data_IF_134882775742
#
_entry.id   IF_134882775742
#
_cell.length_a   1.000
_cell.length_b   1.000
_cell.length_c   1.000
_cell.angle_alpha   90.00
_cell.angle_beta   90.00
_cell.angle_gamma   90.00
#
_symmetry.space_group_name_H-M   'P 1'
#
loop_
_entity.id
_entity.type
_entity.pdbx_description
1 polymer ?
#
# COMPACT_ATOMS: atom_id res chain seq x y z
N UNK A 1 -1.79 19.19 4.86
CA UNK A 1 -0.13 19.29 4.47
C UNK A 1 0.00 20.39 3.38
N UNK A 2 1.34 21.32 4.03
CA UNK A 2 1.02 22.26 3.27
C UNK A 2 2.35 22.42 2.17
N UNK A 3 2.52 22.90 1.30
CA UNK A 3 3.65 23.25 0.42
C UNK A 3 5.35 23.00 1.27
N UNK A 4 5.95 22.36 0.39
CA UNK A 4 7.52 22.19 1.39
C UNK A 4 7.57 21.44 2.81
N UNK A 5 6.23 21.04 3.05
CA UNK A 5 6.18 19.67 4.09
C UNK A 5 6.79 18.71 3.80
N UNK A 6 7.74 18.12 4.77
CA UNK A 6 8.48 16.30 4.66
C UNK A 6 7.26 15.78 4.71
N UNK A 7 7.30 14.77 3.53
CA UNK A 7 6.36 13.60 4.25
C UNK A 7 6.94 12.27 3.66
N UNK A 8 6.96 11.34 3.54
CA UNK A 8 7.20 9.92 3.26
C UNK A 8 5.52 9.07 2.64
N UNK A 9 6.61 8.50 2.10
CA UNK A 9 5.47 7.32 0.95
C UNK A 9 6.30 6.05 1.28
N UNK A 10 5.05 5.33 1.65
CA UNK A 10 5.20 4.06 1.95
C UNK A 10 4.68 2.95 1.01
N UNK A 11 5.33 2.38 0.98
CA UNK A 11 4.93 1.21 -0.48
C UNK A 11 5.14 -0.32 -0.04
N UNK A 12 3.89 -0.76 -0.27
CA UNK A 12 3.41 -2.49 0.12
C UNK A 12 3.53 -3.32 -1.25
N UNK A 13 4.26 -3.82 -1.67
CA UNK A 13 4.33 -4.92 -2.85
C UNK A 13 3.77 -6.22 -2.35
N UNK A 14 2.84 -6.38 -2.83
CA UNK A 14 2.44 -7.36 -2.36
C UNK A 14 1.28 -8.76 -3.48
N UNK A 15 0.64 -9.34 -3.33
CA UNK A 15 -0.66 -10.02 -4.55
C UNK A 15 -1.71 -9.37 -4.67
N UNK A 16 -2.43 -9.94 -5.53
CA UNK A 16 -3.85 -9.49 -5.61
C UNK A 16 -5.08 -10.41 -4.92
N UNK A 17 -4.08 -11.45 -5.03
CA UNK A 17 -4.71 -12.69 -4.13
C UNK A 17 -4.75 -12.97 -2.58
N UNK A 18 -3.21 -12.71 -1.87
CA UNK A 18 -3.19 -12.57 -0.86
C UNK A 18 -4.05 -12.08 0.09
N UNK A 19 -4.24 -13.01 1.34
CA UNK A 19 -5.59 -12.32 2.32
C UNK A 19 -5.12 -12.03 3.64
N UNK A 20 -6.39 -11.79 4.33
CA UNK A 20 -5.51 -10.98 5.98
C UNK A 20 -6.65 -11.71 6.31
N UNK A 21 -7.41 -12.54 7.19
CA UNK A 21 -8.66 -13.10 7.82
C UNK A 21 -9.64 -12.94 7.25
N UNK A 22 -9.43 -14.40 5.65
CA UNK A 22 -10.44 -14.17 4.58
C UNK A 22 -10.53 -13.46 3.99
N UNK A 23 -10.29 -11.73 3.54
CA UNK A 23 -10.48 -10.76 3.62
C UNK A 23 -9.18 -10.40 2.32
N UNK A 24 -9.54 -9.74 0.81
CA UNK A 24 -8.22 -9.11 0.58
C UNK A 24 -6.74 -8.19 1.58
N UNK A 25 -5.86 -8.79 1.20
CA UNK A 25 -4.86 -8.05 1.88
C UNK A 25 -4.85 -6.69 1.72
N UNK A 26 -4.76 -6.22 0.56
CA UNK A 26 -4.77 -4.73 0.23
C UNK A 26 -6.47 -4.44 0.40
N UNK A 27 -7.36 -4.59 0.81
CA UNK A 27 -8.24 -4.29 1.02
C UNK A 27 -7.92 -3.78 2.87
N UNK A 28 -7.35 -5.00 3.92
CA UNK A 28 -7.15 -4.80 4.83
C UNK A 28 -6.74 -3.54 4.75
N UNK A 29 -5.19 -3.04 3.97
CA UNK A 29 -4.35 -2.07 4.38
C UNK A 29 -4.95 -1.32 4.39
N UNK A 30 -5.39 -0.98 3.42
CA UNK A 30 -6.55 0.61 3.25
C UNK A 30 -7.04 0.77 4.02
N UNK A 31 -8.40 0.16 4.37
CA UNK A 31 -8.96 0.28 5.78
C UNK A 31 -8.36 0.88 6.78
N UNK A 32 -6.84 0.19 7.03
CA UNK A 32 -6.64 0.68 7.99
C UNK A 32 -5.48 1.56 8.53
N UNK A 33 -5.01 2.19 6.81
CA UNK A 33 -4.98 3.81 7.09
C UNK A 33 -5.97 4.23 6.99
N UNK A 34 -7.20 4.45 6.82
CA UNK A 34 -7.92 5.07 7.10
C UNK A 34 -8.32 5.39 8.45
N UNK A 35 -8.58 3.98 9.10
CA UNK A 35 -8.90 3.93 10.48
C UNK A 35 -8.07 5.02 11.64
N UNK A 36 -6.56 5.11 10.65
CA UNK A 36 -5.56 5.62 11.17
C UNK A 36 -5.31 7.29 10.97
N UNK A 37 -6.06 7.57 10.15
CA UNK A 37 -6.02 8.58 9.63
C UNK A 37 -5.13 9.54 8.88
N UNK A 38 -5.01 8.25 7.95
CA UNK A 38 -3.83 8.70 6.93
C UNK A 38 -3.99 9.33 6.03
N UNK A 39 -3.47 10.54 5.36
CA UNK A 39 -4.26 11.87 4.41
C UNK A 39 -4.43 10.87 3.34
N UNK A 40 -3.60 9.97 2.76
CA UNK A 40 -3.95 9.40 1.06
C UNK A 40 -3.68 7.85 1.29
N UNK A 41 -4.39 6.89 0.64
CA UNK A 41 -3.40 5.66 0.24
C UNK A 41 -4.22 5.34 -1.25
N UNK A 42 -3.50 4.76 -1.88
CA UNK A 42 -3.65 4.25 -3.36
C UNK A 42 -3.23 2.74 -3.44
N UNK A 43 -4.05 1.96 -4.19
CA UNK A 43 -3.73 0.65 -4.61
C UNK A 43 -3.48 0.61 -5.95
N UNK A 44 -2.55 -0.03 -6.54
CA UNK A 44 -1.71 0.20 -7.91
C UNK A 44 -1.82 -0.82 -8.30
N UNK A 45 -2.39 -1.38 -9.59
CA UNK A 45 -2.33 -2.91 -10.32
C UNK A 45 -1.43 -3.00 -11.24
N UNK A 46 0.05 -4.20 -10.70
CA UNK A 46 0.56 -4.24 -11.96
C UNK A 46 0.03 -5.29 -12.78
N UNK A 47 0.37 -4.91 -14.27
CA UNK A 47 0.29 -5.83 -14.87
C UNK A 47 0.65 -7.25 -15.65
N UNK A 48 1.95 -7.02 -15.16
CA UNK A 48 3.26 -8.42 -14.64
C UNK A 48 4.00 -7.78 -13.43
N UNK A 49 4.25 -9.27 -13.15
CA UNK A 49 5.83 -9.10 -12.34
C UNK A 49 6.33 -10.22 -11.17
N UNK A 50 6.96 -10.65 -10.83
CA UNK A 50 7.53 -11.75 -9.53
C UNK A 50 7.90 -11.01 -8.47
N UNK A 51 8.19 -12.10 -7.36
CA UNK A 51 8.60 -11.69 -5.96
C UNK A 51 9.36 -12.44 -5.43
N UNK A 52 9.18 -12.45 -4.03
CA UNK A 52 9.87 -14.13 -3.47
C UNK A 52 9.92 -15.28 -4.17
N UNK A 53 8.76 -16.12 -4.59
CA UNK A 53 8.64 -17.04 -5.13
C UNK A 53 9.16 -17.15 -6.67
N UNK A 54 9.48 -15.92 -7.00
CA UNK A 54 10.49 -16.15 -8.29
C UNK A 54 8.96 -16.53 -9.46
N UNK A 55 7.66 -16.67 -9.03
CA UNK A 55 6.93 -17.00 -10.35
C UNK A 55 6.50 -15.79 -10.83
N UNK A 56 6.63 -15.62 -12.31
CA UNK A 56 6.12 -14.13 -13.10
C UNK A 56 4.52 -14.73 -13.20
N UNK A 57 3.31 -13.81 -12.39
CA UNK A 57 2.34 -12.92 -13.03
C UNK A 57 2.19 -12.18 -13.55
N UNK A 58 1.14 -12.39 -14.41
CA UNK A 58 0.30 -11.67 -15.38
C UNK A 58 -0.75 -11.41 -15.91
N UNK A 59 -1.06 -10.36 -15.94
CA UNK A 59 -2.68 -10.38 -16.17
C UNK A 59 -3.48 -10.55 -17.67
N UNK A 60 -3.51 -11.46 -18.11
CA UNK A 60 -4.13 -12.52 -18.98
C UNK A 60 -5.71 -12.33 -19.79
N UNK A 61 -5.90 -11.38 -20.78
CA UNK A 61 -7.89 -11.54 -20.24
C UNK A 61 -8.64 -12.42 -20.40
N UNK A 62 -7.93 -14.17 -20.64
CA UNK A 62 -8.72 -14.72 -20.94
C UNK A 62 -8.72 -16.22 -19.29
N UNK A 63 -7.49 -15.74 -18.46
CA UNK A 63 -7.73 -16.23 -17.37
C UNK A 63 -8.91 -15.95 -16.13
N UNK A 64 -9.33 -17.18 -15.64
CA UNK A 64 -10.74 -16.72 -14.34
C UNK A 64 -10.08 -16.19 -13.55
N UNK A 65 -8.76 -16.55 -13.19
CA UNK A 65 -8.49 -16.24 -12.08
C UNK A 65 -7.06 -15.25 -12.13
N UNK A 66 -7.16 -13.87 -12.11
CA UNK A 66 -5.70 -13.38 -12.30
C UNK A 66 -5.60 -13.23 -11.05
N UNK A 67 -3.56 -13.63 -10.79
CA UNK A 67 -2.84 -13.20 -9.80
C UNK A 67 -1.96 -11.94 -10.52
N UNK A 68 -2.23 -10.72 -9.88
CA UNK A 68 -1.31 -9.31 -10.44
C UNK A 68 -0.62 -9.05 -9.33
N UNK A 69 0.39 -8.21 -9.50
CA UNK A 69 1.21 -7.50 -8.04
C UNK A 69 0.25 -6.67 -7.92
N UNK A 70 0.21 -6.12 -6.55
CA UNK A 70 -0.36 -4.78 -6.39
C UNK A 70 1.07 -4.34 -5.74
N UNK A 71 0.33 -2.70 -5.53
CA UNK A 71 1.52 -1.68 -4.54
C UNK A 71 0.37 -0.84 -4.04
N UNK A 72 0.30 -1.01 -2.65
CA UNK A 72 -0.39 -0.36 -1.97
C UNK A 72 0.49 1.18 -1.55
N UNK A 73 0.09 2.31 -1.64
CA UNK A 73 0.60 3.46 -1.63
C UNK A 73 0.13 4.31 -0.62
N UNK A 74 1.13 4.68 0.76
CA UNK A 74 0.34 5.58 1.50
C UNK A 74 0.84 6.59 1.64
N UNK A 75 1.11 7.86 1.07
CA UNK A 75 1.70 8.81 2.00
C UNK A 75 1.03 10.22 3.13
N UNK A 76 2.01 10.49 3.84
CA UNK A 76 1.40 11.52 4.49
C UNK A 76 2.69 12.26 5.52
N UNK A 77 2.59 13.07 6.32
CA UNK A 77 3.46 13.84 6.69
C UNK A 77 4.27 12.47 7.14
N UNK A 78 6.36 12.90 7.46
CA UNK A 78 6.54 11.88 8.14
C UNK A 78 6.73 11.30 9.61
N UNK A 79 6.57 12.18 9.73
CA UNK A 79 6.13 11.64 11.58
C UNK A 79 4.96 10.48 11.65
N UNK A 80 3.73 11.09 10.86
CA UNK A 80 2.30 10.25 10.63
C UNK A 80 2.64 8.68 10.27
N UNK A 81 3.63 8.79 9.17
CA UNK A 81 4.31 7.69 8.26
C UNK A 81 4.86 6.94 9.55
N UNK A 82 6.07 7.11 10.00
CA UNK A 82 6.86 6.82 11.08
C UNK A 82 5.73 5.86 11.82
N UNK A 83 4.68 6.83 12.70
CA UNK A 83 3.85 6.44 13.71
C UNK A 83 2.97 5.05 13.15
N UNK A 84 2.50 5.49 11.88
CA UNK A 84 1.32 4.66 11.20
C UNK A 84 2.37 3.15 11.24
N UNK A 85 3.71 3.05 10.73
CA UNK A 85 4.85 1.99 10.73
C UNK A 85 4.65 1.19 11.77
N UNK A 86 4.89 1.67 13.07
CA UNK A 86 5.83 1.59 14.11
C UNK A 86 4.34 0.96 14.54
N UNK A 87 3.20 1.65 14.94
CA UNK A 87 1.70 1.13 15.33
C UNK A 87 1.43 -0.39 14.35
N UNK A 88 1.69 -0.66 13.51
CA UNK A 88 1.26 -1.94 12.64
C UNK A 88 2.32 -2.63 12.35
N UNK A 89 3.59 -2.41 13.21
CA UNK A 89 4.46 -3.74 12.66
C UNK A 89 3.94 -5.07 13.22
N UNK A 90 3.43 -5.36 14.07
CA UNK A 90 2.46 -6.40 14.26
C UNK A 90 2.05 -7.04 13.36
N UNK A 91 1.47 -6.75 12.40
CA UNK A 91 0.19 -7.26 11.65
C UNK A 91 1.20 -7.15 10.46
N UNK A 92 2.32 -6.24 10.02
CA UNK A 92 2.81 -6.39 9.03
C UNK A 92 3.66 -7.55 9.30
N UNK A 93 4.28 -8.05 9.93
CA UNK A 93 4.95 -9.06 10.52
C UNK A 93 3.85 -10.52 10.41
N UNK A 94 2.85 -10.34 10.50
CA UNK A 94 1.90 -11.34 10.28
C UNK A 94 1.82 -11.50 8.83
N UNK A 95 2.24 -10.89 7.76
CA UNK A 95 1.83 -11.09 6.22
C UNK A 95 2.86 -12.60 6.04
N UNK A 96 2.18 -13.75 5.97
CA UNK A 96 2.52 -14.93 5.51
C UNK A 96 3.00 -15.15 4.70
N UNK A 97 2.99 -14.30 3.17
CA UNK A 97 3.39 -14.50 2.03
C UNK A 97 4.65 -13.75 1.69
N UNK A 98 4.88 -13.62 0.49
CA UNK A 98 6.04 -13.08 0.31
C UNK A 98 5.84 -11.30 -0.19
N UNK A 99 6.50 -10.61 0.20
CA UNK A 99 6.43 -8.83 0.36
C UNK A 99 7.33 -8.11 0.28
N UNK A 100 7.57 -7.41 -0.06
CA UNK A 100 8.37 -6.34 0.02
C UNK A 100 7.53 -5.08 0.83
N UNK A 101 8.00 -4.19 1.67
CA UNK A 101 7.88 -2.71 2.28
C UNK A 101 8.74 -1.64 2.29
N UNK A 102 8.66 -0.63 1.93
CA UNK A 102 9.65 0.59 1.24
C UNK A 102 9.23 1.22 2.28
N UNK A 103 9.96 2.51 2.71
CA UNK A 103 9.50 3.70 2.56
C UNK A 103 10.75 5.06 2.09
N UNK A 104 10.00 5.71 1.51
CA UNK A 104 11.28 7.00 0.86
C UNK A 104 10.85 8.00 1.29
N UNK A 105 11.55 9.52 1.60
CA UNK A 105 10.88 10.43 1.70
C UNK A 105 10.35 11.39 0.42
N UNK A 106 9.50 12.07 0.40
CA UNK A 106 9.07 12.80 -0.35
C UNK A 106 8.98 14.49 0.16
N UNK A 107 8.25 15.27 -0.87
CA UNK A 107 8.39 16.68 -0.51
C UNK A 107 6.81 16.97 -0.81
N UNK A 108 5.88 17.62 -0.03
CA UNK A 108 4.87 18.50 -0.40
C UNK A 108 4.93 19.71 -1.56
N UNK A 109 4.64 19.15 -2.85
CA UNK A 109 4.13 20.47 -3.58
C UNK A 109 2.93 21.14 -3.20
N UNK A 110 2.27 20.20 -3.31
CA UNK A 110 0.31 20.57 -2.78
C UNK A 110 -0.05 19.60 -2.35
N UNK A 111 -1.25 19.95 -1.74
CA UNK A 111 -2.23 19.00 -1.19
C UNK A 111 -3.55 19.82 -0.91
N UNK A 112 -4.46 19.18 -1.87
CA UNK A 112 -5.73 19.72 -2.20
C UNK A 112 -6.71 18.62 -1.73
N UNK A 113 -7.39 19.22 -1.05
CA UNK A 113 -8.27 18.50 0.03
C UNK A 113 -9.73 18.19 -0.55
N UNK A 114 -10.39 19.09 -1.52
CA UNK A 114 -11.19 19.17 -2.31
C UNK A 114 -12.47 19.64 -1.39
N UNK A 115 -13.47 19.94 -1.74
CA UNK A 115 -15.10 20.01 -1.01
C UNK A 115 -15.73 18.61 -0.98
N UNK A 116 -16.49 18.47 0.37
CA UNK A 116 -17.47 17.93 0.71
C UNK A 116 -18.86 18.22 0.13
N UNK A 117 -19.16 16.89 -0.66
CA UNK A 117 -20.57 17.41 -1.24
C UNK A 117 -21.18 17.30 -0.24
#
# INVERSE_FOLDING_TARGET
MKPGDKAKRLRIYISSTDKSDHKPLYEKVIYLAREQGIAGATVLKGIMGYGSSSEVYTNKLWEITEKVPLVVEIIDEADKIDLFIKSNKTFFESIGKGHIITVDDTTIIMHGRGKKK
#
